data_IF_974777946907
#
_entry.id   IF_974777946907
#
_cell.length_a   1.000
_cell.length_b   1.000
_cell.length_c   1.000
_cell.angle_alpha   90.00
_cell.angle_beta   90.00
_cell.angle_gamma   90.00
#
_symmetry.space_group_name_H-M   'P 1'
#
loop_
_entity.id
_entity.type
_entity.pdbx_description
1 polymer ?
2 non-polymer ?
3 non-polymer ?
4 non-polymer ?
5 non-polymer ?
6 non-polymer ?
7 water ?
#
# COMPACT_ATOMS: atom_id res chain seq x y z
N UNK A 12 -2.43 8.95 -30.21
CA UNK A 12 -2.90 7.83 -31.03
C UNK A 12 -3.71 6.91 -30.12
N UNK A 13 -4.62 6.15 -30.72
CA UNK A 13 -5.42 5.11 -30.00
C UNK A 13 -4.75 3.74 -30.21
N UNK A 14 -4.35 3.06 -29.16
CA UNK A 14 -3.69 1.74 -29.26
C UNK A 14 -4.63 0.61 -28.80
N UNK A 15 -4.33 -0.61 -29.23
CA UNK A 15 -5.02 -1.82 -28.72
C UNK A 15 -4.11 -2.63 -27.79
N UNK A 16 -2.80 -2.52 -28.01
CA UNK A 16 -1.73 -3.24 -27.25
C UNK A 16 -0.77 -2.21 -26.66
N UNK A 17 -0.25 -2.47 -25.47
CA UNK A 17 0.82 -1.58 -24.88
C UNK A 17 1.54 -2.40 -23.81
N UNK A 18 2.78 -2.79 -24.11
CA UNK A 18 3.49 -3.76 -23.26
C UNK A 18 2.67 -5.03 -23.16
N UNK A 19 2.37 -5.49 -21.94
CA UNK A 19 1.55 -6.68 -21.74
C UNK A 19 0.07 -6.36 -21.55
N UNK A 20 -0.39 -5.12 -21.74
CA UNK A 20 -1.83 -4.78 -21.61
C UNK A 20 -2.50 -4.89 -22.98
N UNK A 21 -3.78 -5.28 -22.99
CA UNK A 21 -4.62 -5.49 -24.22
C UNK A 21 -6.00 -4.90 -23.95
N UNK A 22 -6.50 -4.04 -24.82
CA UNK A 22 -7.91 -3.56 -24.73
C UNK A 22 -8.88 -4.75 -24.58
N UNK A 23 -9.89 -4.60 -23.69
CA UNK A 23 -10.93 -5.60 -23.29
C UNK A 23 -10.51 -6.41 -22.05
N UNK A 24 -9.25 -6.32 -21.60
CA UNK A 24 -8.79 -7.00 -20.36
C UNK A 24 -9.62 -6.55 -19.15
N UNK A 25 -9.85 -7.46 -18.20
CA UNK A 25 -10.40 -7.12 -16.88
C UNK A 25 -9.21 -6.62 -16.04
N UNK A 26 -9.40 -5.57 -15.24
CA UNK A 26 -8.32 -4.92 -14.46
C UNK A 26 -8.92 -4.28 -13.20
N UNK A 27 -8.06 -3.76 -12.31
CA UNK A 27 -8.46 -2.93 -11.15
C UNK A 27 -8.09 -1.48 -11.48
N UNK A 28 -8.95 -0.52 -11.12
CA UNK A 28 -8.68 0.91 -11.29
C UNK A 28 -8.88 1.66 -9.99
N UNK A 29 -8.11 2.72 -9.76
CA UNK A 29 -8.24 3.60 -8.55
C UNK A 29 -9.37 4.62 -8.76
N UNK A 30 -10.39 4.59 -7.91
CA UNK A 30 -11.45 5.63 -7.88
C UNK A 30 -11.01 6.86 -7.11
N UNK A 31 -11.76 7.96 -7.24
CA UNK A 31 -11.47 9.24 -6.54
C UNK A 31 -11.59 9.09 -5.02
N UNK A 32 -12.28 8.06 -4.53
CA UNK A 32 -12.32 7.69 -3.09
C UNK A 32 -10.98 7.13 -2.59
N UNK A 33 -10.06 6.84 -3.50
CA UNK A 33 -8.72 6.25 -3.25
C UNK A 33 -8.86 4.75 -2.92
N UNK A 34 -10.02 4.14 -3.13
CA UNK A 34 -10.18 2.67 -3.08
C UNK A 34 -10.22 2.11 -4.52
N UNK A 35 -9.85 0.85 -4.68
CA UNK A 35 -9.66 0.25 -6.02
C UNK A 35 -10.78 -0.77 -6.30
N UNK A 36 -11.20 -0.84 -7.56
CA UNK A 36 -12.43 -1.54 -7.99
C UNK A 36 -12.26 -2.21 -9.35
N UNK A 37 -13.01 -3.29 -9.58
CA UNK A 37 -12.96 -4.10 -10.83
C UNK A 37 -13.57 -3.31 -11.97
N UNK A 38 -12.96 -3.42 -13.16
CA UNK A 38 -13.39 -2.74 -14.38
C UNK A 38 -12.83 -3.41 -15.63
N UNK A 39 -13.12 -2.83 -16.78
CA UNK A 39 -12.64 -3.30 -18.11
C UNK A 39 -11.80 -2.20 -18.71
N UNK A 40 -10.63 -2.55 -19.28
CA UNK A 40 -9.81 -1.60 -20.06
C UNK A 40 -10.49 -1.40 -21.43
N UNK A 41 -11.06 -0.24 -21.67
CA UNK A 41 -11.80 -0.02 -22.95
C UNK A 41 -11.00 0.80 -23.95
N UNK A 42 -9.89 1.48 -23.58
CA UNK A 42 -9.08 2.25 -24.54
C UNK A 42 -7.68 2.51 -23.96
N UNK A 43 -6.70 2.65 -24.85
CA UNK A 43 -5.34 3.09 -24.48
C UNK A 43 -4.96 4.28 -25.37
N UNK A 44 -4.56 5.40 -24.77
CA UNK A 44 -4.34 6.70 -25.51
C UNK A 44 -2.91 7.16 -25.32
N UNK A 45 -2.24 7.62 -26.38
CA UNK A 45 -0.90 8.25 -26.27
C UNK A 45 -1.01 9.77 -26.54
N UNK A 46 -0.31 10.56 -25.74
CA UNK A 46 0.05 11.98 -26.10
C UNK A 46 1.58 12.11 -25.98
N UNK A 47 2.26 11.90 -27.11
CA UNK A 47 3.72 11.94 -27.22
C UNK A 47 4.37 10.85 -26.39
N UNK A 48 5.14 11.20 -25.32
CA UNK A 48 5.78 10.19 -24.49
C UNK A 48 4.82 9.61 -23.45
N UNK A 49 3.65 10.22 -23.26
CA UNK A 49 2.66 9.90 -22.19
C UNK A 49 1.59 8.87 -22.60
N UNK A 50 1.11 8.10 -21.62
CA UNK A 50 0.00 7.12 -21.88
C UNK A 50 -1.14 7.31 -20.87
N UNK A 51 -2.38 7.09 -21.32
CA UNK A 51 -3.57 7.04 -20.44
C UNK A 51 -4.42 5.82 -20.80
N UNK A 52 -5.15 5.33 -19.81
CA UNK A 52 -5.88 4.06 -19.81
C UNK A 52 -7.32 4.33 -19.39
N UNK A 53 -8.27 4.10 -20.31
CA UNK A 53 -9.71 4.35 -20.05
C UNK A 53 -10.34 3.08 -19.47
N UNK A 54 -10.90 3.19 -18.27
CA UNK A 54 -11.49 2.06 -17.54
C UNK A 54 -13.00 2.32 -17.35
N UNK A 55 -13.78 1.35 -17.75
CA UNK A 55 -15.24 1.24 -17.41
C UNK A 55 -15.38 0.39 -16.17
N UNK A 56 -15.79 1.00 -15.04
CA UNK A 56 -15.99 0.25 -13.78
C UNK A 56 -17.29 -0.57 -13.91
N UNK A 57 -17.40 -1.65 -13.13
CA UNK A 57 -18.53 -2.61 -13.16
C UNK A 57 -19.85 -1.95 -12.71
N UNK A 58 -19.85 -0.61 -12.55
CA UNK A 58 -21.09 0.17 -12.29
C UNK A 58 -21.36 1.13 -13.46
N UNK A 59 -20.48 1.15 -14.47
CA UNK A 59 -20.71 1.84 -15.76
C UNK A 59 -20.10 3.25 -15.72
N UNK A 60 -19.71 3.73 -14.54
CA UNK A 60 -18.87 4.93 -14.38
C UNK A 60 -17.52 4.69 -15.03
N UNK A 61 -16.92 5.74 -15.64
CA UNK A 61 -15.65 5.62 -16.41
C UNK A 61 -14.60 6.63 -15.92
N UNK A 62 -13.32 6.26 -15.95
CA UNK A 62 -12.19 7.16 -15.64
C UNK A 62 -11.10 6.99 -16.69
N UNK A 63 -10.39 8.09 -16.98
CA UNK A 63 -9.15 8.11 -17.78
C UNK A 63 -7.96 8.19 -16.80
N UNK A 64 -7.22 7.10 -16.67
CA UNK A 64 -6.21 6.93 -15.57
C UNK A 64 -4.78 6.83 -16.11
N UNK A 65 -3.81 7.32 -15.34
CA UNK A 65 -2.37 7.03 -15.55
C UNK A 65 -2.09 5.55 -15.26
N UNK A 66 -0.99 5.03 -15.80
CA UNK A 66 -0.64 3.59 -15.65
C UNK A 66 -0.27 3.20 -14.22
N UNK A 67 0.02 4.16 -13.35
CA UNK A 67 0.29 3.87 -11.92
C UNK A 67 -1.03 3.80 -11.12
N UNK A 68 -2.18 4.06 -11.76
CA UNK A 68 -3.52 4.03 -11.12
C UNK A 68 -4.41 2.91 -11.73
N UNK A 69 -3.77 1.88 -12.32
CA UNK A 69 -4.42 0.58 -12.72
C UNK A 69 -3.55 -0.57 -12.19
N UNK A 70 -4.16 -1.71 -11.86
CA UNK A 70 -3.47 -2.89 -11.31
C UNK A 70 -4.02 -4.14 -12.00
N UNK A 71 -3.21 -5.19 -12.10
CA UNK A 71 -3.68 -6.48 -12.67
C UNK A 71 -4.59 -7.19 -11.67
N UNK A 72 -5.66 -7.82 -12.15
CA UNK A 72 -6.58 -8.62 -11.28
C UNK A 72 -6.06 -10.05 -11.19
N UNK A 73 -4.86 -10.24 -10.63
CA UNK A 73 -4.28 -11.56 -10.29
C UNK A 73 -3.19 -11.35 -9.23
N UNK A 74 -2.77 -12.42 -8.55
CA UNK A 74 -1.81 -12.36 -7.42
C UNK A 74 -0.41 -12.55 -8.00
N UNK A 75 0.52 -11.61 -7.74
CA UNK A 75 1.86 -11.68 -8.33
C UNK A 75 2.65 -12.87 -7.77
N UNK A 76 3.49 -13.56 -8.58
CA UNK A 76 4.42 -14.57 -8.06
C UNK A 76 5.49 -13.93 -7.18
N UNK A 77 6.01 -14.64 -6.15
CA UNK A 77 6.90 -14.07 -5.12
C UNK A 77 8.20 -13.53 -5.73
N UNK A 78 8.68 -14.12 -6.82
CA UNK A 78 9.97 -13.71 -7.43
C UNK A 78 9.77 -12.39 -8.22
N UNK A 79 8.54 -11.86 -8.28
CA UNK A 79 8.26 -10.54 -8.96
C UNK A 79 8.13 -9.44 -7.93
N UNK A 80 8.15 -9.76 -6.63
CA UNK A 80 7.94 -8.72 -5.59
C UNK A 80 9.24 -8.45 -4.84
N UNK A 81 9.60 -7.18 -4.76
CA UNK A 81 10.78 -6.69 -4.04
C UNK A 81 10.37 -5.72 -2.92
N UNK A 82 11.28 -5.46 -2.00
CA UNK A 82 11.13 -4.25 -1.12
C UNK A 82 11.03 -3.04 -2.06
N UNK A 83 9.98 -2.22 -1.88
CA UNK A 83 9.70 -1.06 -2.75
C UNK A 83 8.69 -1.33 -3.86
N UNK A 84 8.27 -2.57 -4.08
CA UNK A 84 7.27 -2.88 -5.14
C UNK A 84 5.97 -2.10 -4.80
N UNK A 85 5.33 -1.53 -5.82
CA UNK A 85 4.02 -0.83 -5.75
C UNK A 85 2.87 -1.84 -5.93
N UNK A 86 2.00 -1.97 -4.93
CA UNK A 86 0.90 -2.99 -4.93
C UNK A 86 -0.44 -2.35 -4.44
N UNK A 87 -1.52 -3.07 -4.71
CA UNK A 87 -2.85 -2.90 -4.07
C UNK A 87 -3.04 -4.10 -3.12
N UNK A 88 -3.48 -3.88 -1.90
CA UNK A 88 -3.65 -4.95 -0.90
C UNK A 88 -4.99 -4.80 -0.15
N UNK A 89 -5.41 -5.91 0.42
CA UNK A 89 -6.62 -5.95 1.31
C UNK A 89 -6.33 -5.15 2.59
N UNK A 90 -7.20 -4.17 2.89
CA UNK A 90 -7.02 -3.14 3.96
C UNK A 90 -8.20 -3.29 4.93
N UNK A 91 -7.91 -3.48 6.23
CA UNK A 91 -8.93 -3.71 7.30
C UNK A 91 -9.38 -2.36 7.87
N UNK A 92 -10.67 -2.02 7.71
CA UNK A 92 -11.30 -0.75 8.16
C UNK A 92 -12.46 -1.11 9.10
N UNK A 93 -12.22 -1.10 10.41
CA UNK A 93 -13.16 -1.60 11.42
C UNK A 93 -13.59 -3.01 11.06
N UNK A 94 -14.87 -3.19 10.72
CA UNK A 94 -15.46 -4.50 10.31
C UNK A 94 -15.62 -4.56 8.77
N UNK A 95 -15.14 -3.56 8.02
CA UNK A 95 -15.16 -3.55 6.52
C UNK A 95 -13.76 -3.85 5.95
N UNK A 96 -13.69 -4.32 4.69
CA UNK A 96 -12.42 -4.53 3.93
C UNK A 96 -12.46 -3.83 2.54
N UNK A 97 -11.38 -3.11 2.20
CA UNK A 97 -11.25 -2.40 0.89
C UNK A 97 -9.97 -2.88 0.20
N UNK A 98 -9.76 -2.45 -1.05
CA UNK A 98 -8.44 -2.57 -1.70
C UNK A 98 -7.80 -1.16 -1.76
N UNK A 99 -6.60 -1.05 -1.22
CA UNK A 99 -5.89 0.24 -1.01
C UNK A 99 -4.43 0.08 -1.47
N UNK A 100 -3.86 1.13 -2.01
CA UNK A 100 -2.46 1.09 -2.48
C UNK A 100 -1.46 1.13 -1.34
N UNK A 101 -0.30 0.49 -1.59
CA UNK A 101 0.84 0.54 -0.67
C UNK A 101 2.17 0.18 -1.33
N UNK A 102 3.16 -0.03 -0.46
CA UNK A 102 4.55 -0.45 -0.82
C UNK A 102 4.91 -1.71 -0.04
N UNK A 103 5.60 -2.65 -0.69
CA UNK A 103 6.14 -3.85 -0.01
C UNK A 103 7.34 -3.43 0.86
N UNK A 104 7.24 -3.66 2.17
CA UNK A 104 8.31 -3.36 3.16
C UNK A 104 9.16 -4.60 3.52
N UNK A 105 8.58 -5.79 3.47
CA UNK A 105 9.26 -7.07 3.78
C UNK A 105 8.65 -8.14 2.89
N UNK A 106 9.50 -9.07 2.43
CA UNK A 106 9.08 -10.29 1.71
C UNK A 106 9.10 -11.47 2.70
N UNK A 107 8.46 -12.60 2.36
CA UNK A 107 8.34 -13.74 3.30
C UNK A 107 9.67 -14.28 3.83
N UNK A 108 9.75 -14.47 5.15
CA UNK A 108 10.96 -15.01 5.82
C UNK A 108 10.58 -15.70 7.12
N UNK A 109 11.53 -16.37 7.76
CA UNK A 109 11.26 -17.20 8.98
C UNK A 109 10.77 -16.26 10.08
N UNK A 110 11.39 -15.09 10.27
CA UNK A 110 11.09 -14.15 11.38
C UNK A 110 9.69 -13.53 11.20
N UNK A 111 9.14 -13.41 9.98
CA UNK A 111 7.76 -12.85 9.80
C UNK A 111 6.72 -13.95 9.50
N UNK A 112 7.03 -15.21 9.77
CA UNK A 112 6.11 -16.36 9.51
C UNK A 112 5.66 -16.35 8.03
N UNK A 113 6.57 -16.06 7.11
CA UNK A 113 6.36 -16.15 5.64
C UNK A 113 5.20 -15.26 5.15
N UNK A 114 5.17 -13.98 5.54
CA UNK A 114 4.13 -13.02 5.12
C UNK A 114 4.81 -11.83 4.40
N UNK A 115 4.01 -10.99 3.75
CA UNK A 115 4.45 -9.70 3.20
C UNK A 115 4.07 -8.58 4.18
N UNK A 116 4.99 -7.69 4.50
CA UNK A 116 4.67 -6.47 5.27
C UNK A 116 4.38 -5.33 4.28
N UNK A 117 3.18 -4.76 4.39
CA UNK A 117 2.75 -3.65 3.51
C UNK A 117 2.71 -2.34 4.31
N UNK A 118 3.28 -1.28 3.73
CA UNK A 118 3.13 0.11 4.20
C UNK A 118 2.12 0.81 3.27
N UNK A 119 0.92 1.08 3.76
CA UNK A 119 -0.15 1.72 2.97
C UNK A 119 0.10 3.24 2.85
N UNK A 120 -0.50 3.83 1.82
CA UNK A 120 -0.27 5.26 1.43
C UNK A 120 -0.63 6.22 2.57
N UNK A 121 -1.48 5.81 3.50
CA UNK A 121 -1.96 6.67 4.62
C UNK A 121 -1.12 6.45 5.88
N UNK A 122 -0.11 5.58 5.81
CA UNK A 122 0.83 5.32 6.92
C UNK A 122 0.45 4.14 7.82
N UNK A 123 -0.67 3.45 7.55
CA UNK A 123 -1.02 2.16 8.24
C UNK A 123 -0.05 1.06 7.76
N UNK A 124 0.22 0.08 8.62
CA UNK A 124 1.08 -1.09 8.28
C UNK A 124 0.37 -2.39 8.68
N UNK A 125 0.49 -3.43 7.87
CA UNK A 125 -0.09 -4.77 8.18
C UNK A 125 0.59 -5.88 7.38
N UNK A 126 0.59 -7.07 7.97
CA UNK A 126 1.10 -8.29 7.31
C UNK A 126 -0.08 -8.86 6.51
N UNK A 127 0.20 -9.31 5.28
CA UNK A 127 -0.79 -9.97 4.39
C UNK A 127 -0.18 -11.21 3.72
N UNK A 128 -1.02 -12.03 3.10
CA UNK A 128 -0.59 -13.19 2.33
C UNK A 128 -0.50 -12.81 0.85
N UNK A 129 0.14 -13.68 0.06
CA UNK A 129 0.22 -13.48 -1.41
C UNK A 129 -1.16 -13.35 -2.05
N UNK A 130 -2.21 -14.02 -1.54
CA UNK A 130 -3.58 -13.99 -2.11
C UNK A 130 -4.31 -12.70 -1.77
N UNK A 131 -3.66 -11.76 -1.04
CA UNK A 131 -4.28 -10.47 -0.64
C UNK A 131 -3.64 -9.30 -1.41
N UNK A 132 -2.77 -9.58 -2.38
CA UNK A 132 -1.97 -8.57 -3.14
C UNK A 132 -2.26 -8.58 -4.62
N UNK A 133 -2.14 -7.40 -5.25
CA UNK A 133 -2.27 -7.23 -6.72
C UNK A 133 -1.17 -6.27 -7.18
N UNK A 134 -0.46 -6.49 -8.32
CA UNK A 134 0.60 -5.57 -8.75
C UNK A 134 0.08 -4.39 -9.58
N UNK A 135 0.53 -3.18 -9.26
CA UNK A 135 0.22 -1.99 -10.12
C UNK A 135 0.90 -2.16 -11.49
N UNK A 136 0.20 -1.79 -12.58
CA UNK A 136 0.62 -2.12 -13.97
C UNK A 136 1.89 -1.34 -14.36
N UNK A 137 1.92 -0.04 -14.14
CA UNK A 137 3.03 0.82 -14.64
C UNK A 137 3.53 1.71 -13.49
N UNK A 138 4.24 1.13 -12.51
CA UNK A 138 4.73 1.88 -11.33
C UNK A 138 5.71 2.98 -11.77
N UNK A 139 5.82 4.05 -11.00
CA UNK A 139 6.86 5.09 -11.27
C UNK A 139 8.27 4.51 -11.01
N UNK A 140 9.29 5.10 -11.62
CA UNK A 140 10.72 4.73 -11.44
C UNK A 140 11.08 4.74 -9.94
N UNK A 141 10.78 5.84 -9.28
CA UNK A 141 10.80 5.93 -7.79
C UNK A 141 9.38 5.63 -7.30
N UNK A 142 9.12 4.40 -6.86
CA UNK A 142 7.71 3.90 -6.70
C UNK A 142 6.92 4.73 -5.67
N UNK A 143 7.62 5.37 -4.71
CA UNK A 143 6.99 6.15 -3.60
C UNK A 143 6.53 7.54 -4.11
N UNK A 144 6.91 7.95 -5.32
CA UNK A 144 6.70 9.39 -5.71
C UNK A 144 5.23 9.71 -6.01
N UNK A 145 4.30 8.74 -6.07
CA UNK A 145 2.84 9.05 -6.21
C UNK A 145 2.12 8.90 -4.86
N UNK A 146 2.84 8.83 -3.74
CA UNK A 146 2.21 8.89 -2.38
C UNK A 146 1.91 10.37 -2.09
N UNK A 147 0.65 10.68 -1.81
CA UNK A 147 0.16 12.09 -1.66
C UNK A 147 0.64 12.72 -0.34
N UNK A 148 0.57 12.00 0.79
CA UNK A 148 0.93 12.54 2.12
C UNK A 148 2.46 12.69 2.18
N UNK A 149 2.99 13.90 2.36
CA UNK A 149 4.45 14.19 2.40
C UNK A 149 5.13 13.38 3.53
N UNK A 150 4.55 13.27 4.73
CA UNK A 150 5.25 12.60 5.85
C UNK A 150 5.41 11.10 5.55
N UNK A 151 4.36 10.47 5.01
CA UNK A 151 4.39 9.04 4.60
C UNK A 151 5.39 8.86 3.44
N UNK A 152 5.33 9.71 2.42
CA UNK A 152 6.20 9.60 1.22
C UNK A 152 7.68 9.69 1.61
N UNK A 153 8.04 10.70 2.42
CA UNK A 153 9.46 10.88 2.88
C UNK A 153 9.93 9.68 3.72
N UNK A 154 9.09 9.18 4.61
CA UNK A 154 9.43 8.01 5.45
C UNK A 154 9.73 6.78 4.58
N UNK A 155 8.85 6.54 3.59
CA UNK A 155 8.93 5.37 2.68
C UNK A 155 10.20 5.45 1.84
N UNK A 156 10.46 6.61 1.23
CA UNK A 156 11.70 6.86 0.47
C UNK A 156 12.93 6.51 1.31
N UNK A 157 13.01 7.04 2.54
CA UNK A 157 14.18 6.73 3.41
C UNK A 157 14.25 5.24 3.72
N UNK A 158 13.11 4.61 4.06
CA UNK A 158 13.06 3.17 4.40
C UNK A 158 13.55 2.30 3.22
N UNK A 159 12.97 2.53 2.03
CA UNK A 159 13.24 1.65 0.85
C UNK A 159 14.71 1.83 0.41
N UNK A 160 15.21 3.06 0.38
CA UNK A 160 16.61 3.32 -0.08
C UNK A 160 17.67 2.88 0.97
N UNK A 161 17.38 2.89 2.28
CA UNK A 161 18.34 2.46 3.33
C UNK A 161 18.34 0.95 3.54
N UNK A 162 17.24 0.25 3.18
CA UNK A 162 17.07 -1.20 3.32
C UNK A 162 18.31 -1.90 2.78
N UNK A 163 18.92 -2.89 3.45
CA UNK A 163 18.39 -3.55 4.66
C UNK A 163 18.79 -2.95 6.03
N UNK A 164 19.36 -1.75 6.06
CA UNK A 164 19.66 -0.98 7.30
C UNK A 164 18.34 -0.44 7.86
N UNK A 165 17.83 -1.05 8.92
CA UNK A 165 16.47 -0.76 9.47
C UNK A 165 16.53 -0.60 10.98
N UNK A 166 16.77 0.62 11.48
CA UNK A 166 16.76 0.83 12.93
C UNK A 166 15.31 0.59 13.42
N UNK A 167 15.21 -0.13 14.53
CA UNK A 167 13.93 -0.52 15.19
C UNK A 167 14.15 -0.55 16.70
N UNK A 168 13.09 -0.27 17.47
CA UNK A 168 13.15 -0.40 18.94
C UNK A 168 12.70 -1.80 19.33
N UNK A 169 13.49 -2.45 20.19
CA UNK A 169 13.17 -3.78 20.74
C UNK A 169 12.21 -3.54 21.92
N UNK A 170 10.99 -4.05 21.79
CA UNK A 170 9.90 -3.85 22.75
C UNK A 170 9.38 -5.21 23.24
N UNK A 171 8.88 -5.22 24.48
CA UNK A 171 8.30 -6.43 25.10
C UNK A 171 6.91 -6.07 25.67
N UNK A 172 5.99 -7.03 25.70
CA UNK A 172 4.63 -6.84 26.25
C UNK A 172 4.77 -6.32 27.68
N UNK A 173 3.98 -5.33 28.04
CA UNK A 173 3.96 -4.73 29.39
C UNK A 173 4.78 -3.47 29.49
N UNK A 174 5.64 -3.20 28.52
CA UNK A 174 6.57 -2.04 28.58
C UNK A 174 5.77 -0.75 28.43
N UNK A 175 6.07 0.25 29.27
CA UNK A 175 5.42 1.59 29.19
C UNK A 175 6.27 2.51 28.31
N UNK A 176 5.61 3.19 27.36
CA UNK A 176 6.29 4.12 26.42
C UNK A 176 5.34 5.24 26.06
N UNK A 177 5.86 6.30 25.43
CA UNK A 177 5.05 7.40 24.88
C UNK A 177 4.88 7.17 23.38
N UNK A 178 3.66 7.34 22.90
CA UNK A 178 3.32 7.16 21.47
C UNK A 178 2.65 8.44 20.95
N UNK A 179 3.06 8.89 19.75
CA UNK A 179 2.49 10.10 19.11
C UNK A 179 1.08 9.84 18.59
N UNK A 180 0.19 10.84 18.71
CA UNK A 180 -1.12 10.83 18.01
C UNK A 180 -1.59 12.29 17.84
N UNK A 181 -1.93 12.69 16.62
CA UNK A 181 -2.45 14.06 16.31
C UNK A 181 -1.51 15.08 16.94
N UNK A 182 -0.21 14.84 16.85
CA UNK A 182 0.82 15.86 17.08
C UNK A 182 1.30 15.97 18.49
N UNK A 183 0.83 15.14 19.45
CA UNK A 183 1.31 15.15 20.84
C UNK A 183 1.62 13.73 21.32
N UNK A 184 2.32 13.64 22.45
CA UNK A 184 2.78 12.37 23.07
C UNK A 184 1.70 11.85 24.04
N UNK A 185 1.41 10.54 24.04
CA UNK A 185 0.39 9.90 24.90
C UNK A 185 1.00 8.78 25.73
N UNK A 186 0.57 8.64 26.98
CA UNK A 186 0.96 7.49 27.81
C UNK A 186 0.36 6.22 27.18
N UNK A 187 1.20 5.20 26.97
CA UNK A 187 0.81 3.97 26.25
C UNK A 187 1.58 2.76 26.78
N UNK A 188 1.12 1.57 26.39
CA UNK A 188 1.70 0.30 26.84
C UNK A 188 1.77 -0.65 25.65
N UNK A 189 2.88 -1.38 25.55
CA UNK A 189 3.04 -2.47 24.56
C UNK A 189 2.14 -3.66 24.95
N UNK A 190 1.20 -4.02 24.09
CA UNK A 190 0.26 -5.15 24.35
C UNK A 190 0.77 -6.45 23.73
N UNK A 191 1.40 -6.40 22.55
CA UNK A 191 1.77 -7.60 21.77
C UNK A 191 2.83 -7.17 20.75
N UNK A 192 3.69 -8.08 20.35
CA UNK A 192 4.64 -7.88 19.22
C UNK A 192 4.41 -8.98 18.17
N UNK A 193 4.37 -8.61 16.88
CA UNK A 193 4.23 -9.54 15.72
C UNK A 193 5.29 -9.13 14.68
N UNK A 194 6.44 -9.81 14.62
CA UNK A 194 7.52 -9.45 13.67
C UNK A 194 7.99 -8.01 13.87
N UNK A 195 7.89 -7.19 12.81
CA UNK A 195 8.32 -5.76 12.79
C UNK A 195 7.20 -4.84 13.26
N UNK A 196 6.06 -5.37 13.72
CA UNK A 196 4.90 -4.53 14.17
C UNK A 196 4.72 -4.68 15.69
N UNK A 197 4.22 -3.62 16.32
CA UNK A 197 3.83 -3.64 17.76
C UNK A 197 2.37 -3.16 17.90
N UNK A 198 1.59 -3.79 18.80
CA UNK A 198 0.23 -3.38 19.14
C UNK A 198 0.33 -2.48 20.37
N UNK A 199 0.00 -1.20 20.25
CA UNK A 199 0.06 -0.20 21.34
C UNK A 199 -1.34 0.05 21.89
N UNK A 200 -1.49 -0.02 23.22
CA UNK A 200 -2.70 0.43 23.95
C UNK A 200 -2.48 1.89 24.38
N UNK A 201 -3.33 2.79 23.92
CA UNK A 201 -3.39 4.19 24.42
C UNK A 201 -4.17 4.16 25.75
N UNK A 202 -3.55 4.56 26.84
CA UNK A 202 -4.04 4.24 28.22
C UNK A 202 -5.28 5.09 28.56
N UNK A 203 -5.32 6.36 28.16
CA UNK A 203 -6.49 7.25 28.44
C UNK A 203 -7.72 6.83 27.61
N UNK A 204 -7.56 6.49 26.32
CA UNK A 204 -8.64 6.17 25.35
C UNK A 204 -9.03 4.68 25.46
N UNK A 205 -8.13 3.85 26.00
CA UNK A 205 -8.30 2.36 26.07
C UNK A 205 -8.64 1.74 24.70
N UNK A 206 -7.93 2.16 23.64
CA UNK A 206 -8.02 1.52 22.30
C UNK A 206 -6.60 1.33 21.75
N UNK A 207 -6.44 0.38 20.84
CA UNK A 207 -5.12 -0.10 20.35
C UNK A 207 -4.89 0.28 18.89
N UNK A 208 -3.62 0.30 18.49
CA UNK A 208 -3.20 0.53 17.10
C UNK A 208 -1.97 -0.32 16.82
N UNK A 209 -1.88 -0.97 15.65
CA UNK A 209 -0.65 -1.65 15.19
C UNK A 209 0.30 -0.62 14.57
N UNK A 210 1.56 -0.54 15.01
CA UNK A 210 2.56 0.44 14.55
C UNK A 210 3.89 -0.25 14.19
N UNK A 211 4.55 0.19 13.12
CA UNK A 211 5.88 -0.34 12.73
C UNK A 211 6.92 0.01 13.81
N UNK A 212 7.79 -0.95 14.21
CA UNK A 212 8.78 -0.77 15.32
C UNK A 212 9.90 0.22 14.96
N UNK A 213 9.99 0.66 13.71
CA UNK A 213 10.98 1.70 13.31
C UNK A 213 10.28 3.05 13.13
N UNK A 214 9.00 3.18 13.48
CA UNK A 214 8.24 4.45 13.32
C UNK A 214 8.74 5.50 14.31
N UNK A 215 8.87 6.77 13.86
CA UNK A 215 9.15 7.92 14.76
C UNK A 215 7.92 8.27 15.64
N UNK A 216 6.77 7.61 15.44
CA UNK A 216 5.61 7.77 16.37
C UNK A 216 5.92 7.11 17.73
N UNK A 217 6.90 6.21 17.82
CA UNK A 217 7.30 5.57 19.10
C UNK A 217 8.42 6.44 19.72
N UNK A 218 8.23 6.95 20.94
CA UNK A 218 9.16 8.01 21.45
C UNK A 218 10.61 7.51 21.45
N UNK A 219 10.94 6.23 21.73
CA UNK A 219 12.34 5.79 21.62
C UNK A 219 12.98 5.93 20.22
N UNK A 220 12.19 5.87 19.14
CA UNK A 220 12.71 6.03 17.75
C UNK A 220 12.86 7.53 17.46
N UNK A 221 11.89 8.34 17.89
CA UNK A 221 11.93 9.82 17.76
C UNK A 221 13.26 10.37 18.28
N UNK A 222 13.77 9.80 19.38
CA UNK A 222 14.93 10.33 20.15
C UNK A 222 16.25 9.76 19.61
X LIG B 1 -7.97 9.49 -8.63
X LIG B 1 -7.39 9.33 -7.23
X LIG B 1 -7.42 8.04 -9.56
X LIG B 1 -6.99 10.70 -9.48
X LIG C 1 -6.09 9.67 21.92
X LIG C 1 -6.52 9.33 23.35
X LIG C 1 -7.21 8.72 20.91
X LIG C 1 -4.63 8.70 21.65
X LIG D 1 10.08 -3.22 -8.79
X LIG D 1 8.82 -3.83 -8.57
X LIG D 1 10.10 -1.85 -9.29
X LIG D 1 8.77 -1.28 -9.56
X LIG E 1 4.92 4.98 8.85
X LIG E 1 5.49 11.37 13.83
X LIG E 1 5.10 3.63 6.52
X LIG E 1 4.70 7.73 8.73
X LIG E 1 3.67 8.59 8.92
X LIG E 1 3.68 9.48 9.99
X LIG E 1 4.75 9.48 10.90
X LIG E 1 5.78 7.72 9.59
X LIG E 1 4.27 11.90 13.59
X LIG E 1 5.24 2.91 7.70
X LIG E 1 5.15 3.66 8.88
X LIG E 1 4.82 5.54 7.67
X LIG E 1 4.86 4.95 6.50
X LIG E 1 4.61 6.88 7.60
X LIG E 1 5.80 8.59 10.67
X LIG E 1 4.76 10.40 12.05
X LIG E 1 3.81 11.28 12.48
X LIG E 1 5.82 10.46 12.89
X LIG F 1 8.62 6.85 -14.39
X LIG F 1 14.69 1.65 -13.56
X LIG F 1 6.76 8.27 -15.77
X LIG F 1 9.45 4.53 -15.52
X LIG F 1 10.59 5.15 -15.97
X LIG F 1 11.82 4.61 -15.68
X LIG F 1 11.93 3.43 -14.95
X LIG F 1 9.52 3.38 -14.80
X LIG F 1 15.41 2.46 -14.36
X LIG F 1 7.41 8.90 -14.71
X LIG F 1 8.34 8.12 -14.03
X LIG F 1 7.94 6.39 -15.43
X LIG F 1 7.04 7.01 -16.14
X LIG F 1 8.19 5.10 -15.81
X LIG F 1 10.76 2.83 -14.50
X LIG F 1 13.26 2.87 -14.60
X LIG F 1 14.51 3.25 -15.01
X LIG F 1 13.36 1.90 -13.67
X LIG G 1 -14.31 7.99 -10.10
X LIG H 1 -3.64 -4.62 33.18
X LIG I 1 12.83 -11.84 -4.68
X LIG J 1 -0.16 -16.37 6.58
X LIG K 1 10.45 -9.47 21.17
X LIG L 1 -1.67 -16.84 0.05
X LIG M 1 -4.70 8.93 -12.96
X LIG N 1 -2.01 5.16 -5.39
X LIG O 1 -0.07 4.16 -7.35
X LIG P 1 -1.37 8.36 -6.35
X LIG Q 1 0.65 6.57 -17.64
X LIG R 1 2.09 3.88 -18.67
X LIG S 1 3.15 5.27 -14.98
X LIG T 1 11.15 -10.18 14.40
X LIG U 1 10.50 -12.31 14.72
X LIG V 1 -0.76 -7.23 10.74
X LIG W 1 0.16 -7.94 13.06
X LIG X 1 6.29 14.82 18.43
X LIG Y 1 -5.89 9.72 -28.62
X LIG Z 1 -15.79 3.94 -4.41
X LIG AA 1 -4.42 -5.42 5.93
X LIG BA 1 -17.93 0.22 -9.71
X LIG CA 1 8.14 -0.26 31.40
X LIG DA 1 19.23 -3.38 10.36
X LIG EA 1 7.40 -12.04 16.55
X LIG FA 1 3.45 2.34 11.40
X LIG GA 1 0.69 1.87 11.51
X LIG HA 1 4.15 -3.26 -9.84
X LIG IA 1 -14.24 5.07 1.14
X LIG JA 1 0.60 10.04 -10.34
X LIG KA 1 11.11 -10.13 9.45
X LIG LA 1 -5.76 -8.03 -15.13
X LIG MA 1 -14.35 -11.10 -13.80
X LIG NA 1 -5.45 6.20 18.77
X LIG OA 1 -0.40 10.62 14.15
X LIG PA 1 4.07 -4.92 -8.06
X LIG QA 1 -15.91 -4.04 -6.79
X LIG QA 1 -16.72 -3.97 -7.99
X LIG QA 1 -16.23 -2.92 -5.95
X LIG QA 1 -16.21 -5.27 -6.09
X LIG QA 1 -14.47 -4.05 -7.18
X LIG RA 1 -11.59 17.65 -10.92
X LIG RA 1 -12.58 17.87 -11.96
X LIG RA 1 -10.53 18.63 -11.00
X LIG RA 1 -12.20 17.76 -9.66
X LIG RA 1 -11.03 16.32 -11.09
#
# INVERSE_FOLDING_TARGET
MHHHHHHSSGRENLYFQGDLIVSMRILGKKRTKTWHKGTLIAIQTVGPGKKYKVKFDNKGKSLLSGNHIAYDYHPPADKLYVGSRVVAKYKDGNQVWLYAGIVAETPNVKNKLRFLIFFDDGYASYVTQSELYPICRPLKKTWEDIEDISCRDFIEEYVTAYPNRPMVLLKSGQLIKTEWEGTWWKSRVEEVDGSLVRILFLDDKRCEWIYRGSTRLEPMFSMKT
DMS S O C1 C2
DMS S O C1 C2
EDO C1 O1 C2 O2
AW7 N1 N3 C4 C5 C6 C7 C8 C10 C13 C1 C2 C3 N2 O1 C9 C11 C12 N4
AW7 N1 N3 C4 C5 C6 C7 C8 C10 C13 C1 C2 C3 N2 O1 C9 C11 C12 N4
UNX UNK
UNX UNK
UNX UNK
UNX UNK
UNX UNK
UNX UNK
UNX UNK
UNX UNK
UNX UNK
UNX UNK
UNX UNK
UNX UNK
UNX UNK
UNX UNK
UNX UNK
UNX UNK
UNX UNK
UNX UNK
UNX UNK
UNX UNK
UNX UNK
UNX UNK
UNX UNK
UNX UNK
UNX UNK
UNX UNK
UNX UNK
UNX UNK
UNX UNK
UNX UNK
UNX UNK
UNX UNK
UNX UNK
UNX UNK
UNX UNK
UNX UNK
SO4 S O1 O2 O3 O4
SO4 S O1 O2 O3 O4
#
